data_IF_787326706020
#
_entry.id   IF_787326706020
#
_cell.length_a   1.000
_cell.length_b   1.000
_cell.length_c   1.000
_cell.angle_alpha   90.00
_cell.angle_beta   90.00
_cell.angle_gamma   90.00
#
_symmetry.space_group_name_H-M   'P 1'
#
loop_
_entity.id
_entity.type
_entity.pdbx_description
1 polymer ?
#
# COMPACT_ATOMS: atom_id res chain seq x y z
N UNK A 1 -4.98 -17.95 18.39
CA UNK A 1 -4.65 -17.29 17.42
C UNK A 1 -3.11 -17.63 17.25
N UNK A 2 -2.20 -18.40 16.13
CA UNK A 2 -0.49 -18.16 16.27
C UNK A 2 -0.35 -17.05 15.53
N UNK A 3 0.90 -17.08 16.32
CA UNK A 3 1.64 -15.90 14.85
C UNK A 3 1.97 -15.57 13.95
N UNK A 4 1.95 -14.83 12.78
CA UNK A 4 1.40 -14.83 11.78
C UNK A 4 -0.25 -15.00 10.93
N UNK A 5 -1.04 -15.59 11.51
CA UNK A 5 -2.26 -15.49 11.54
C UNK A 5 -2.77 -14.52 10.71
N UNK A 6 -3.42 -14.26 9.46
CA UNK A 6 -4.53 -13.72 8.91
C UNK A 6 -5.89 -13.38 10.25
N UNK A 7 -6.17 -12.12 10.49
CA UNK A 7 -7.29 -12.28 10.99
C UNK A 7 -8.13 -12.09 10.03
N UNK A 8 -9.32 -12.54 9.62
CA UNK A 8 -10.01 -12.55 8.78
C UNK A 8 -11.99 -12.83 10.05
N UNK A 9 -13.25 -12.10 9.23
CA UNK A 9 -14.16 -12.20 10.05
C UNK A 9 -13.89 -13.16 11.48
N UNK A 10 -13.81 -14.61 10.87
CA UNK A 10 -14.01 -15.44 11.88
C UNK A 10 -13.30 -15.32 13.57
N UNK A 11 -11.94 -14.49 12.94
CA UNK A 11 -11.07 -14.64 13.82
C UNK A 11 -11.58 -12.98 15.07
N UNK A 12 -12.02 -12.12 14.06
CA UNK A 12 -13.01 -11.37 14.55
C UNK A 12 -14.27 -11.81 15.37
N UNK A 13 -14.56 -12.71 15.07
CA UNK A 13 -15.64 -12.50 15.95
C UNK A 13 -15.20 -13.68 17.39
N UNK A 14 -14.00 -14.66 17.25
CA UNK A 14 -13.78 -15.71 18.53
C UNK A 14 -12.98 -14.72 19.40
N UNK A 15 -12.26 -13.46 18.79
CA UNK A 15 -11.59 -12.03 19.42
C UNK A 15 -12.62 -11.59 20.93
N UNK A 16 -13.95 -10.73 19.82
CA UNK A 16 -15.00 -10.39 20.32
C UNK A 16 -15.44 -11.35 21.60
N UNK A 17 -15.90 -12.77 21.32
CA UNK A 17 -16.54 -13.50 22.30
C UNK A 17 -16.02 -13.57 23.13
N UNK A 18 -14.34 -13.72 23.33
CA UNK A 18 -14.17 -13.51 24.63
C UNK A 18 -13.31 -12.17 25.61
N UNK A 19 -13.92 -11.07 25.13
CA UNK A 19 -14.19 -9.67 25.43
C UNK A 19 -12.98 -9.13 25.17
N UNK A 20 -12.36 -9.57 23.95
CA UNK A 20 -10.84 -8.82 23.76
C UNK A 20 -11.44 -7.46 22.81
N UNK A 21 -10.86 -6.33 22.59
CA UNK A 21 -11.31 -5.08 22.05
C UNK A 21 -10.19 -4.46 20.87
N UNK A 22 -8.77 -5.14 21.57
CA UNK A 22 -7.66 -5.06 20.40
C UNK A 22 -7.02 -6.56 20.33
N UNK A 23 -6.05 -6.82 19.62
CA UNK A 23 -5.17 -7.44 19.38
C UNK A 23 -3.63 -7.08 18.31
N UNK A 24 -3.02 -7.56 19.17
CA UNK A 24 -1.72 -6.97 18.62
C UNK A 24 -0.72 -8.08 17.37
N UNK A 25 -0.85 -7.06 16.29
CA UNK A 25 -0.56 -7.40 15.09
C UNK A 25 0.36 -6.97 14.31
N UNK A 26 1.50 -7.44 13.50
CA UNK A 26 2.20 -7.07 12.38
C UNK A 26 2.43 -5.58 11.73
N UNK A 27 3.01 -4.76 12.49
CA UNK A 27 3.01 -3.59 11.43
C UNK A 27 2.33 -3.30 10.03
N UNK A 28 1.62 -2.64 9.06
CA UNK A 28 1.49 -1.96 7.91
C UNK A 28 3.05 -2.31 7.66
N UNK A 29 3.99 -2.73 6.55
CA UNK A 29 5.18 -2.48 5.53
C UNK A 29 5.31 -1.05 4.73
N UNK A 30 5.60 -0.20 5.20
CA UNK A 30 5.44 1.20 4.50
C UNK A 30 6.61 1.06 3.01
N UNK A 31 6.07 1.24 2.20
CA UNK A 31 6.85 1.01 0.90
C UNK A 31 7.39 2.77 0.30
N UNK A 32 8.36 3.14 -0.03
CA UNK A 32 8.84 3.96 -0.76
C UNK A 32 9.01 3.73 -1.75
N UNK A 33 8.52 4.22 -3.24
CA UNK A 33 8.47 4.36 -4.62
C UNK A 33 8.93 5.73 -4.77
N UNK A 34 9.83 5.37 -6.22
CA UNK A 34 10.62 6.59 -6.72
C UNK A 34 10.44 6.02 -7.72
N UNK A 35 9.78 7.17 -9.32
CA UNK A 35 10.26 6.93 -10.31
C UNK A 35 11.33 8.22 -10.67
N UNK A 36 12.14 7.17 -11.73
CA UNK A 36 13.67 7.96 -11.92
C UNK A 36 13.13 7.83 -13.92
N UNK A 37 13.38 9.08 -14.57
CA UNK A 37 13.48 9.37 -16.19
C UNK A 37 13.53 10.49 -16.34
N UNK A 38 14.06 11.55 -17.04
CA UNK A 38 13.67 12.46 -17.61
C UNK A 38 12.67 12.70 -18.58
N UNK A 39 12.24 11.25 -19.06
CA UNK A 39 11.61 11.53 -20.06
C UNK A 39 9.86 11.16 -19.09
N UNK A 40 10.15 11.26 -17.95
CA UNK A 40 8.85 11.01 -17.08
C UNK A 40 8.24 12.36 -16.64
N UNK A 41 6.85 12.84 -16.59
CA UNK A 41 5.91 13.56 -15.80
C UNK A 41 4.74 13.17 -15.04
N UNK A 42 4.78 13.83 -13.82
CA UNK A 42 3.41 13.31 -13.33
C UNK A 42 2.12 13.49 -13.79
N UNK A 43 0.94 13.06 -13.23
CA UNK A 43 -0.04 12.89 -13.95
C UNK A 43 -0.77 14.15 -14.04
N UNK A 44 -0.89 15.09 -13.13
CA UNK A 44 -1.18 16.61 -13.28
C UNK A 44 -0.74 17.74 -13.63
N UNK A 45 0.37 17.05 -14.42
CA UNK A 45 0.86 18.24 -15.04
C UNK A 45 0.81 18.03 -16.63
N UNK A 46 0.88 18.98 -17.03
CA UNK A 46 1.02 19.22 -19.18
C UNK A 46 1.38 17.87 -19.95
N UNK A 47 1.78 17.12 -20.39
CA UNK A 47 2.59 16.64 -21.48
C UNK A 47 3.61 17.22 -22.16
N UNK A 48 4.58 17.57 -22.16
CA UNK A 48 5.83 18.16 -22.73
C UNK A 48 5.65 17.36 -23.82
N UNK A 49 6.10 18.23 -25.54
CA UNK A 49 6.72 17.18 -26.36
C UNK A 49 8.15 15.82 -25.97
N UNK A 50 7.64 14.66 -26.24
CA UNK A 50 8.66 13.67 -26.26
C UNK A 50 8.99 13.12 -25.01
N UNK A 51 7.90 13.34 -24.01
CA UNK A 51 7.97 13.13 -22.64
C UNK A 51 6.69 11.61 -22.08
N UNK A 52 6.70 11.66 -21.46
CA UNK A 52 5.51 10.66 -21.26
C UNK A 52 5.07 10.30 -19.83
N UNK A 53 3.93 10.09 -19.06
CA UNK A 53 3.14 10.04 -18.02
C UNK A 53 3.93 9.06 -16.90
N UNK A 54 4.09 9.42 -15.63
CA UNK A 54 4.56 8.00 -14.85
C UNK A 54 3.38 7.72 -14.32
N UNK A 55 3.25 6.01 -15.03
CA UNK A 55 2.47 4.98 -14.50
C UNK A 55 2.38 4.15 -13.69
N UNK A 56 3.86 4.09 -13.69
CA UNK A 56 4.32 3.19 -12.72
C UNK A 56 4.52 3.28 -11.21
N UNK A 57 4.76 4.14 -10.86
CA UNK A 57 4.24 5.00 -9.00
C UNK A 57 2.80 4.66 -8.79
N UNK A 58 1.65 5.01 -9.77
CA UNK A 58 0.98 4.65 -9.49
C UNK A 58 0.68 3.02 -9.13
N UNK A 59 0.66 2.43 -10.10
CA UNK A 59 0.48 1.08 -10.47
C UNK A 59 1.01 0.13 -9.02
N UNK A 60 2.11 0.79 -8.70
CA UNK A 60 3.15 0.01 -7.83
C UNK A 60 2.52 0.61 -6.05
N UNK A 61 1.72 1.99 -6.44
CA UNK A 61 1.08 2.30 -4.82
C UNK A 61 -0.19 1.47 -4.96
N UNK A 62 -0.81 0.71 -5.79
CA UNK A 62 -2.13 0.53 -5.92
C UNK A 62 -1.93 -0.73 -5.66
N UNK A 63 -0.82 -1.70 -6.02
CA UNK A 63 -0.05 -2.91 -5.33
C UNK A 63 -0.26 -2.95 -4.42
N UNK A 64 1.16 -1.72 -3.46
CA UNK A 64 1.57 -1.53 -2.72
C UNK A 64 0.34 -1.82 -1.22
N UNK A 65 -1.40 -0.77 -1.78
CA UNK A 65 -2.43 -1.41 -1.03
C UNK A 65 -3.09 -2.49 -1.05
N UNK A 66 -3.34 -3.08 -1.83
CA UNK A 66 -4.11 -4.06 -2.59
C UNK A 66 -3.61 -5.41 -1.54
N UNK A 67 -2.10 -5.33 -1.20
CA UNK A 67 -1.37 -6.06 -0.22
C UNK A 67 -1.15 -5.81 0.88
N UNK A 68 -1.92 -4.71 0.86
CA UNK A 68 -2.19 -4.49 3.26
C UNK A 68 -0.54 -3.37 3.24
N UNK A 69 0.10 -2.90 2.59
CA UNK A 69 0.79 -1.90 2.79
C UNK A 69 1.13 -0.99 2.99
N UNK A 70 1.54 0.19 3.22
CA UNK A 70 1.33 1.87 2.84
C UNK A 70 2.45 1.94 1.90
N UNK A 71 1.93 2.74 0.42
CA UNK A 71 3.06 3.66 -0.48
C UNK A 71 3.11 4.94 -0.10
N UNK A 72 4.52 4.94 -0.09
CA UNK A 72 5.42 6.40 -0.11
C UNK A 72 5.43 6.48 -1.30
N UNK A 73 5.06 7.81 -1.75
CA UNK A 73 5.76 8.17 -3.34
C UNK A 73 6.22 9.29 -2.69
N UNK A 74 7.55 8.99 -3.77
CA UNK A 74 9.22 10.54 -3.03
C UNK A 74 9.24 11.38 -4.35
N UNK A 75 8.60 11.01 -5.22
CA UNK A 75 8.96 12.06 -6.75
C UNK A 75 9.37 10.93 -7.64
#
# INVERSE_FOLDING_TARGET
LTKGVVIRPSEVGVLASLGRSTAMVIRRPVVAILATGDELVDINQPLPLGKIYDSNTYSLAALVMRYGGIPRILG
#
